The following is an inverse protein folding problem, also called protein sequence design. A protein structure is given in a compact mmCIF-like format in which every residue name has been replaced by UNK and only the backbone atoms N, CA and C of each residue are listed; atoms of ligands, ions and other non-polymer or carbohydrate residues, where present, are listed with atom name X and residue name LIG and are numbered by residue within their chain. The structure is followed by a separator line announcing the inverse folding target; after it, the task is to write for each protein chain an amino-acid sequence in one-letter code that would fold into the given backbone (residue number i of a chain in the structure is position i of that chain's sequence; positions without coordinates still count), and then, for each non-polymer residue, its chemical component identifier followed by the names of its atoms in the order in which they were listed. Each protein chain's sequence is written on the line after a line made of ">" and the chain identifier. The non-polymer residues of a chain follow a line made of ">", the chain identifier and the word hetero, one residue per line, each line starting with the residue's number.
data_IF_313162961158
#
_entry.id   IF_313162961158
#
_cell.length_a   1.000
_cell.length_b   1.000
_cell.length_c   1.000
_cell.angle_alpha   90.00
_cell.angle_beta   90.00
_cell.angle_gamma   90.00
#
_symmetry.space_group_name_H-M   'P 1'
#
loop_
_entity.id
_entity.type
_entity.pdbx_description
1 polymer ?
#
# COMPACT_ATOMS: atom_id res chain seq x y z
N UNK A 1 -10.14 2.99 3.42
CA UNK A 1 -9.37 4.45 3.61
C UNK A 1 -9.28 6.07 2.57
N UNK A 2 -8.68 5.51 1.48
CA UNK A 2 -8.62 6.60 0.08
C UNK A 2 -9.81 6.90 -0.04
N UNK A 3 -10.85 6.91 -0.66
CA UNK A 3 -11.93 7.47 -1.22
C UNK A 3 -12.51 8.37 0.93
N UNK A 4 -12.50 7.52 1.32
CA UNK A 4 -13.17 8.65 2.89
C UNK A 4 -12.36 9.77 3.02
N UNK A 5 -11.13 9.42 3.17
CA UNK A 5 -10.24 10.20 3.19
C UNK A 5 -10.40 11.73 2.14
N UNK A 6 -10.27 11.32 0.83
CA UNK A 6 -10.74 12.30 -0.11
C UNK A 6 -12.13 12.78 -0.15
N UNK A 7 -12.82 12.31 0.26
CA UNK A 7 -14.47 12.90 0.26
C UNK A 7 -14.19 13.88 1.60
N UNK A 8 -13.62 13.27 2.74
CA UNK A 8 -13.27 14.60 3.87
C UNK A 8 -12.73 15.52 3.63
N UNK A 9 -11.54 15.00 2.54
CA UNK A 9 -10.64 16.39 2.52
C UNK A 9 -11.23 17.65 1.32
N UNK A 10 -12.45 17.15 0.67
CA UNK A 10 -13.42 17.59 -0.19
C UNK A 10 -14.29 18.36 0.41
N UNK A 11 -14.65 18.10 1.30
CA UNK A 11 -15.91 18.62 2.55
C UNK A 11 -15.17 19.45 3.49
N UNK A 12 -13.93 19.47 4.12
CA UNK A 12 -13.50 20.22 4.54
C UNK A 12 -11.49 19.99 4.97
N UNK A 13 -11.19 21.08 4.32
CA UNK A 13 -9.31 20.91 4.32
C UNK A 13 -9.03 21.96 5.55
N UNK A 14 -9.52 21.92 6.64
CA UNK A 14 -9.42 22.71 7.77
C UNK A 14 -7.61 22.05 8.02
N UNK A 15 -7.04 22.30 9.10
CA UNK A 15 -5.84 21.99 9.81
C UNK A 15 -5.97 20.99 10.34
N UNK A 16 -7.27 21.39 11.25
CA UNK A 16 -7.72 20.08 12.12
C UNK A 16 -7.81 18.92 11.37
N UNK A 17 -8.89 19.11 10.34
CA UNK A 17 -9.26 18.14 9.55
C UNK A 17 -8.23 17.01 8.61
N UNK A 18 -7.17 17.91 8.10
CA UNK A 18 -6.26 17.31 7.59
C UNK A 18 -5.20 16.66 9.00
N UNK A 19 -4.91 17.43 10.07
CA UNK A 19 -4.34 16.42 11.23
C UNK A 19 -4.92 14.83 11.43
N UNK A 20 -5.82 15.15 11.34
CA UNK A 20 -6.76 13.86 11.86
C UNK A 20 -7.34 12.82 10.85
N UNK A 21 -6.78 13.43 10.13
CA UNK A 21 -6.91 12.62 8.60
C UNK A 21 -5.52 11.37 8.02
N UNK A 22 -4.24 13.11 8.58
CA UNK A 22 -3.57 12.20 8.44
C UNK A 22 -2.97 11.41 9.60
N UNK A 23 -3.11 11.48 10.62
CA UNK A 23 -3.15 10.76 12.02
C UNK A 23 -3.44 9.04 11.80
N UNK A 24 -4.99 9.47 10.95
CA UNK A 24 -5.91 8.09 10.42
C UNK A 24 -4.60 7.42 9.09
N UNK A 25 -4.14 7.95 8.46
CA UNK A 25 -3.12 7.29 7.50
C UNK A 25 -1.72 7.14 7.76
N UNK A 26 -1.57 7.17 8.65
CA UNK A 26 -0.52 6.88 9.68
C UNK A 26 -0.58 5.90 10.54
N UNK A 27 -1.54 5.56 11.11
CA UNK A 27 -2.13 4.49 11.86
C UNK A 27 -2.71 3.10 11.17
N UNK A 28 -2.97 3.68 9.78
CA UNK A 28 -3.27 2.29 8.75
C UNK A 28 -2.38 2.18 8.50
N UNK A 29 -1.45 2.87 8.06
CA UNK A 29 0.15 2.47 7.59
C UNK A 29 0.93 1.39 8.70
N UNK A 30 1.31 2.12 9.45
CA UNK A 30 1.48 1.44 10.90
C UNK A 30 1.03 0.01 11.10
N UNK A 31 -0.06 -0.08 10.85
CA UNK A 31 -0.52 -1.43 11.48
C UNK A 31 -1.04 -2.52 10.27
N UNK A 32 -1.35 -1.83 9.04
CA UNK A 32 -1.76 -2.84 7.96
C UNK A 32 -0.93 -2.74 7.06
N UNK A 33 -0.64 -1.34 6.29
CA UNK A 33 0.33 -1.31 5.23
C UNK A 33 1.61 -2.23 5.63
N UNK A 34 2.65 -1.57 6.23
CA UNK A 34 3.77 -1.91 6.90
C UNK A 34 3.93 -3.63 6.56
N UNK A 35 2.88 -4.50 7.64
CA UNK A 35 2.68 -5.70 7.58
C UNK A 35 2.62 -6.59 6.15
N UNK A 36 1.66 -6.02 5.07
CA UNK A 36 1.10 -6.17 4.24
C UNK A 36 2.43 -5.98 3.12
N UNK A 37 3.17 -4.79 3.22
CA UNK A 37 4.21 -4.54 2.22
C UNK A 37 5.46 -5.64 2.85
N UNK A 38 5.75 -6.06 4.10
CA UNK A 38 6.44 -6.43 4.33
C UNK A 38 6.09 -8.14 3.65
N UNK A 39 5.10 -8.46 3.93
CA UNK A 39 4.56 -9.91 3.58
C UNK A 39 5.19 -10.13 1.91
N UNK A 40 4.62 -9.21 1.12
CA UNK A 40 5.20 -8.77 -0.47
C UNK A 40 6.54 -9.11 -0.46
N UNK A 41 7.19 -7.98 0.12
CA UNK A 41 8.77 -8.21 -0.20
C UNK A 41 9.70 -9.26 0.25
N UNK A 42 8.93 -10.21 1.14
CA UNK A 42 10.08 -11.05 1.88
C UNK A 42 8.91 -12.16 1.44
N UNK A 43 8.15 -12.50 1.15
CA UNK A 43 7.37 -13.92 0.62
C UNK A 43 6.74 -13.98 -0.83
N UNK A 44 5.95 -13.44 -1.16
CA UNK A 44 5.78 -13.12 -3.20
C UNK A 44 6.36 -12.57 -3.63
N UNK A 45 7.02 -11.18 -3.47
CA UNK A 45 8.23 -10.39 -4.51
C UNK A 45 9.06 -12.10 -4.91
N UNK A 46 10.09 -12.16 -4.01
CA UNK A 46 11.12 -13.06 -3.79
C UNK A 46 10.72 -14.35 -4.78
N UNK A 47 9.68 -14.73 -4.53
CA UNK A 47 9.20 -16.09 -5.77
C UNK A 47 8.74 -15.44 -7.05
N UNK A 48 8.90 -14.58 -7.58
CA UNK A 48 7.88 -13.87 -8.79
C UNK A 48 9.63 -13.88 -9.11
N UNK A 49 10.94 -13.76 -8.54
CA UNK A 49 12.00 -13.27 -9.02
C UNK A 49 12.41 -11.57 -9.76
N UNK A 50 13.52 -11.39 -9.73
CA UNK A 50 13.65 -10.22 -10.49
C UNK A 50 13.01 -9.69 -11.69
N UNK A 51 12.21 -8.60 -11.85
CA UNK A 51 11.27 -7.55 -12.54
C UNK A 51 10.87 -6.48 -12.56
N UNK A 52 10.91 -5.51 -13.78
CA UNK A 52 10.81 -3.94 -13.50
C UNK A 52 9.43 -3.70 -12.66
N UNK A 53 8.16 -4.79 -12.99
CA UNK A 53 7.20 -4.36 -12.11
C UNK A 53 7.17 -4.66 -10.50
N UNK A 54 8.41 -6.22 -9.95
CA UNK A 54 8.43 -5.62 -8.67
C UNK A 54 9.35 -5.10 -8.35
N UNK A 55 10.46 -4.71 -9.09
CA UNK A 55 11.53 -2.98 -8.33
C UNK A 55 10.36 -2.02 -8.56
N UNK A 56 9.20 -1.53 -9.60
CA UNK A 56 9.00 -0.51 -9.15
C UNK A 56 7.63 -0.74 -8.44
N UNK A 57 7.09 -1.54 -8.05
CA UNK A 57 5.96 -1.79 -6.61
C UNK A 57 7.16 -1.59 -5.41
N UNK A 58 8.10 -2.32 -5.26
CA UNK A 58 8.92 -1.94 -4.16
C UNK A 58 9.28 -0.14 -4.16
N UNK A 59 9.41 0.41 -5.26
CA UNK A 59 10.26 2.05 -5.44
C UNK A 59 8.76 2.42 -4.56
N UNK A 60 7.95 1.83 -4.72
CA UNK A 60 6.43 2.49 -4.54
C UNK A 60 6.49 2.36 -3.02
N UNK A 61 6.59 1.28 -2.50
CA UNK A 61 6.58 0.92 -0.78
C UNK A 61 7.68 1.75 -0.45
N UNK A 62 8.62 2.66 -0.99
CA UNK A 62 9.68 3.41 -0.36
C UNK A 62 8.89 5.00 -0.33
N UNK A 63 8.37 5.20 -1.66
CA UNK A 63 7.55 6.18 -2.02
C UNK A 63 6.67 6.85 -0.66
N UNK A 64 5.91 6.09 -0.20
CA UNK A 64 4.77 6.01 0.47
C UNK A 64 5.53 5.87 1.95
N UNK A 65 6.25 5.43 2.28
CA UNK A 65 6.54 5.42 3.50
C UNK A 65 7.27 6.84 3.49
N UNK A 66 8.00 7.65 2.78
CA UNK A 66 8.31 8.55 2.69
C UNK A 66 7.03 10.11 3.13
N UNK A 67 5.97 9.55 2.23
CA UNK A 67 5.08 9.97 2.39
C UNK A 67 4.54 10.36 4.00
N UNK A 68 4.60 9.48 4.68
CA UNK A 68 3.96 8.84 6.12
C UNK A 68 5.12 9.81 6.59
N UNK A 69 6.27 9.53 6.68
CA UNK A 69 7.27 9.85 7.38
C UNK A 69 7.31 11.88 7.54
N UNK A 70 6.99 12.22 5.84
CA UNK A 70 6.30 13.65 5.97
C UNK A 70 5.18 14.16 6.78
N UNK A 71 4.33 13.30 6.44
CA UNK A 71 2.76 13.63 7.54
C UNK A 71 3.04 13.53 8.89
N UNK A 72 4.06 12.61 9.31
CA UNK A 72 4.34 12.63 11.00
C UNK A 72 4.83 14.05 11.34
N UNK A 73 5.40 15.03 10.82
CA UNK A 73 6.33 16.43 11.01
C UNK A 73 5.26 17.52 10.94
N UNK A 74 4.82 17.20 9.68
CA UNK A 74 3.97 18.57 8.47
C UNK A 74 3.12 17.81 7.72
N UNK A 75 1.90 17.53 8.86
CA UNK A 75 0.75 17.01 7.56
C UNK A 75 -0.09 17.92 6.42
N UNK A 76 -0.01 17.79 5.68
CA UNK A 76 -0.72 18.74 4.59
C UNK A 76 -1.63 17.50 3.53
N UNK A 77 -2.77 19.06 3.08
CA UNK A 77 -3.76 18.20 1.93
C UNK A 77 -3.39 17.60 1.09
N UNK A 78 -2.20 17.92 0.36
CA UNK A 78 -1.00 17.58 -0.35
C UNK A 78 -0.46 15.94 -0.32
N UNK A 79 0.08 16.22 0.64
CA UNK A 79 0.65 14.70 0.86
C UNK A 79 -0.09 13.93 1.32
N UNK A 80 -1.08 13.92 2.02
CA UNK A 80 -2.34 13.01 1.79
C UNK A 80 -3.14 12.39 0.49
N UNK A 81 -3.53 13.29 -0.25
CA UNK A 81 -3.79 13.27 -1.70
C UNK A 81 -2.84 12.34 -2.33
N UNK A 82 -0.87 12.78 -2.65
CA UNK A 82 -0.57 12.21 -2.72
C UNK A 82 -0.37 10.88 -2.20
N UNK A 83 -0.68 10.64 -1.29
CA UNK A 83 -0.27 9.09 -0.67
C UNK A 83 -1.33 8.30 -0.99
N UNK A 84 -2.86 8.91 -1.10
CA UNK A 84 -3.81 7.94 -1.05
C UNK A 84 -3.81 7.77 -2.91
N UNK A 85 -2.93 8.24 -4.05
CA UNK A 85 -3.40 8.45 -5.39
C UNK A 85 -1.85 7.15 -5.31
N UNK A 86 -0.82 7.27 -4.84
CA UNK A 86 0.48 6.18 -5.08
C UNK A 86 -0.47 5.00 -4.27
N UNK A 87 -1.03 5.17 -2.96
CA UNK A 87 -2.01 3.61 -2.71
C UNK A 87 -2.70 3.65 -3.79
N UNK A 88 -3.39 3.74 -4.09
CA UNK A 88 -4.76 3.31 -5.30
C UNK A 88 -3.89 2.67 -6.60
N UNK A 89 -3.11 3.92 -6.89
CA UNK A 89 -2.68 3.25 -7.71
C UNK A 89 -1.68 1.88 -8.00
N UNK A 90 -0.61 1.85 -6.84
CA UNK A 90 0.00 0.73 -6.42
C UNK A 90 -0.92 -0.93 -6.29
N UNK A 91 -2.06 -0.20 -5.66
CA UNK A 91 -3.11 -1.52 -5.60
C UNK A 91 -3.47 -2.04 -6.88
N UNK A 92 -4.03 -1.27 -8.14
CA UNK A 92 -4.56 -1.76 -9.24
C UNK A 92 -3.42 -2.57 -9.87
N UNK A 93 -1.91 -2.59 -10.11
CA UNK A 93 -0.83 -2.19 -10.15
C UNK A 93 -0.85 -4.04 -9.83
N UNK A 94 -0.91 -4.22 -8.52
CA UNK A 94 -0.97 -5.52 -7.57
C UNK A 94 -2.24 -6.46 -8.66
N UNK A 95 -3.20 -5.61 -8.43
CA UNK A 95 -4.42 -6.58 -8.93
C UNK A 95 -4.33 -7.10 -9.95
N UNK A 96 -3.40 -5.72 -11.38
CA UNK A 96 -4.36 -6.21 -12.69
C UNK A 96 -2.89 -6.89 -13.28
N UNK A 97 -1.95 -6.66 -13.01
CA UNK A 97 -0.31 -6.92 -13.55
C UNK A 97 0.56 -7.82 -12.76
N UNK A 98 0.79 -7.87 -11.41
CA UNK A 98 1.55 -8.71 -10.43
C UNK A 98 0.95 -9.82 -10.48
N UNK A 99 -1.35 -9.95 -10.29
CA UNK A 99 -1.63 -11.36 -10.18
C UNK A 99 -1.35 -12.30 -11.59
N UNK A 100 -1.49 -11.40 -12.92
CA UNK A 100 -0.85 -11.79 -14.44
C UNK A 100 0.39 -12.82 -14.18
N UNK A 101 0.97 -12.07 -13.64
CA UNK A 101 2.38 -12.29 -14.05
C UNK A 101 2.64 -13.72 -12.95
N UNK A 102 2.11 -13.53 -12.09
CA UNK A 102 2.56 -15.00 -10.87
C UNK A 102 1.72 -15.76 -11.33
N UNK A 103 0.74 -15.80 -12.07
CA UNK A 103 0.01 -16.84 -12.76
C UNK A 103 0.25 -17.37 -13.66
N UNK A 104 1.61 -16.72 -14.66
CA UNK A 104 2.28 -17.34 -15.65
C UNK A 104 3.12 -18.16 -15.46
N UNK A 105 4.06 -17.69 -14.16
CA UNK A 105 5.72 -17.54 -13.69
C UNK A 105 5.61 -18.79 -12.85
N UNK A 106 4.50 -18.64 -11.71
CA UNK A 106 4.59 -19.54 -10.48
C UNK A 106 4.19 -21.11 -10.93
N UNK A 107 4.74 -21.98 -10.26
CA UNK A 107 3.77 -23.14 -10.11
C UNK A 107 2.33 -22.88 -9.32
N UNK A 108 1.48 -23.47 -9.41
CA UNK A 108 0.02 -23.83 -8.32
C UNK A 108 0.49 -23.88 -6.82
N UNK A 109 1.82 -24.78 -6.75
CA UNK A 109 1.88 -24.94 -5.67
C UNK A 109 3.01 -23.75 -4.42
N UNK A 110 3.55 -22.75 -5.66
CA UNK A 110 4.37 -21.57 -4.62
C UNK A 110 3.44 -20.65 -4.81
N UNK A 111 2.30 -20.42 -5.34
CA UNK A 111 1.18 -19.59 -5.30
C UNK A 111 0.23 -20.08 -4.22
N UNK A 112 0.24 -21.31 -4.03
CA UNK A 112 -1.02 -21.67 -3.12
C UNK A 112 0.05 -21.48 -1.63
N UNK A 113 1.23 -21.58 -1.03
CA UNK A 113 1.87 -21.50 -0.33
C UNK A 113 2.00 -19.63 -0.39
N UNK A 114 2.08 -19.32 -0.78
CA UNK A 114 2.43 -17.44 -0.86
C UNK A 114 1.01 -16.94 -0.42
N UNK A 115 -0.16 -17.57 -0.81
CA UNK A 115 -1.63 -17.05 -0.55
C UNK A 115 -1.83 -17.78 0.62
N UNK A 116 -1.84 -18.55 1.49
CA UNK A 116 -1.79 -19.52 2.54
C UNK A 116 -1.16 -18.26 3.74
N UNK A 117 0.50 -17.95 3.31
CA UNK A 117 1.26 -17.29 4.33
C UNK A 117 0.68 -15.56 4.31
N UNK A 118 0.30 -15.14 3.40
CA UNK A 118 -0.27 -14.02 3.45
C UNK A 118 -1.35 -14.07 4.10
N UNK A 119 -2.51 -14.82 4.06
CA UNK A 119 -3.99 -15.35 4.88
C UNK A 119 -3.11 -15.18 6.16
N UNK A 120 -2.13 -15.68 6.55
CA UNK A 120 -2.31 -15.88 8.00
C UNK A 120 -1.90 -14.89 8.43
N UNK A 121 -1.06 -13.71 7.98
CA UNK A 121 -0.02 -12.55 8.15
C UNK A 121 -0.56 -11.37 8.22
N UNK A 122 -1.43 -11.44 6.79
CA UNK A 122 -1.99 -10.04 6.57
C UNK A 122 -3.57 -9.98 7.28
N UNK A 123 -3.27 -8.11 7.33
CA UNK A 123 -4.73 -7.27 7.90
C UNK A 123 -5.08 -7.03 6.47
N UNK A 124 -6.85 -7.44 6.39
CA UNK A 124 -7.31 -6.38 5.26
C UNK A 124 -7.01 -5.08 5.16
N UNK A 125 -6.66 -4.56 4.00
CA UNK A 125 -6.33 -3.51 3.83
C UNK A 125 -8.26 -3.27 3.10
N UNK A 126 -8.36 -2.10 3.66
CA UNK A 126 -10.33 -1.33 3.21
C UNK A 126 -9.78 -0.52 2.88
N UNK A 127 -9.93 -0.43 1.92
CA UNK A 127 -10.07 1.46 0.53
C UNK A 127 -11.58 2.23 0.67
#
# INVERSE_FOLDING_TARGET
>A
MCVMTRRSLAADDSAANVAKLARRAIDRYEIELTNHFEIEEQVLFPACGENALIAGLVAEHRMMEGLIDQMRTAPTAELLEEFCALLSGHIRREENELFEQIQRVLPREVLDRAGTEIDRRAIRICL
#
